data_IF_250207223882
#
_entry.id   IF_250207223882
#
_cell.length_a   1.000
_cell.length_b   1.000
_cell.length_c   1.000
_cell.angle_alpha   90.00
_cell.angle_beta   90.00
_cell.angle_gamma   90.00
#
_symmetry.space_group_name_H-M   'P 1'
#
loop_
_entity.id
_entity.type
_entity.pdbx_description
1 polymer ?
#
# COMPACT_ATOMS: atom_id res chain seq x y z
N UNK A 1 4.76 -0.23 -18.64
CA UNK A 1 4.42 0.92 -18.22
C UNK A 1 5.01 1.57 -16.70
N UNK A 2 5.71 2.46 -16.79
CA UNK A 2 6.11 2.85 -15.54
C UNK A 2 5.58 4.52 -15.50
N UNK A 3 5.26 4.79 -14.20
CA UNK A 3 4.97 5.83 -13.78
C UNK A 3 5.98 6.72 -13.51
N UNK A 4 5.84 8.62 -13.64
CA UNK A 4 6.98 8.83 -13.24
C UNK A 4 7.07 9.69 -11.84
N UNK A 5 7.75 8.74 -11.08
CA UNK A 5 7.20 8.44 -9.48
C UNK A 5 9.22 8.77 -9.58
N UNK A 6 9.75 9.63 -8.34
CA UNK A 6 10.72 9.70 -8.11
C UNK A 6 10.63 8.83 -6.48
N UNK A 7 12.35 7.98 -6.27
CA UNK A 7 11.88 7.71 -4.70
C UNK A 7 12.52 8.93 -3.80
N UNK A 8 11.54 8.32 -2.60
CA UNK A 8 11.87 9.83 -1.50
C UNK A 8 11.35 11.12 -1.82
N UNK A 9 10.77 11.30 -2.85
CA UNK A 9 10.11 12.58 -3.48
C UNK A 9 8.56 12.38 -2.94
N UNK A 10 7.69 13.39 -2.32
CA UNK A 10 6.50 14.04 -1.88
C UNK A 10 6.12 14.40 -2.81
N UNK A 11 4.73 13.62 -2.67
CA UNK A 11 3.50 13.90 -3.45
C UNK A 11 2.33 14.28 -3.08
N UNK A 12 1.41 15.35 -3.41
CA UNK A 12 0.24 15.68 -3.04
C UNK A 12 -0.68 14.76 -3.77
N UNK A 13 -1.91 14.57 -3.51
CA UNK A 13 -3.12 13.67 -3.22
C UNK A 13 -3.58 14.07 -5.30
N UNK A 14 -3.28 15.34 -5.54
CA UNK A 14 -3.99 15.38 -6.85
C UNK A 14 -2.84 15.27 -7.92
N UNK A 15 -1.27 15.09 -7.52
CA UNK A 15 -0.58 14.78 -8.17
C UNK A 15 0.00 13.43 -8.32
N UNK A 16 -0.53 12.56 -7.55
CA UNK A 16 -0.67 11.20 -7.34
C UNK A 16 -1.88 10.78 -8.52
N UNK A 17 -3.17 11.60 -8.30
CA UNK A 17 -4.55 11.15 -9.31
C UNK A 17 -3.27 11.60 -10.60
N UNK A 18 -2.70 12.90 -10.91
CA UNK A 18 -2.73 12.86 -12.43
C UNK A 18 -1.46 11.79 -12.98
N UNK A 19 -0.46 11.72 -11.91
CA UNK A 19 0.49 10.36 -12.33
C UNK A 19 -0.27 9.35 -13.10
N UNK A 20 -1.51 8.74 -12.23
CA UNK A 20 -1.95 7.59 -12.24
C UNK A 20 -2.89 7.55 -13.09
N UNK A 21 -3.67 8.39 -13.37
CA UNK A 21 -4.69 8.92 -14.26
C UNK A 21 -6.20 8.82 -13.55
N UNK A 22 -5.86 8.87 -12.36
CA UNK A 22 -6.83 8.31 -11.59
C UNK A 22 -7.54 9.70 -10.51
N UNK A 23 -8.85 9.23 -9.84
CA UNK A 23 -9.34 10.36 -8.85
C UNK A 23 -9.72 9.11 -7.82
N UNK A 24 -9.28 9.36 -6.34
CA UNK A 24 -9.42 8.64 -4.98
C UNK A 24 -10.50 9.45 -4.96
N UNK A 25 -11.68 10.54 -4.78
CA UNK A 25 -12.75 11.36 -4.09
C UNK A 25 -12.09 12.57 -2.90
N UNK A 26 -13.43 11.97 -1.84
CA UNK A 26 -13.19 12.86 -0.98
C UNK A 26 -11.61 12.52 -0.30
N UNK A 27 -11.07 11.44 0.00
CA UNK A 27 -9.87 11.07 0.61
C UNK A 27 -9.41 9.67 -0.25
N UNK A 28 -8.15 9.62 0.36
CA UNK A 28 -7.52 8.35 -0.03
C UNK A 28 -7.67 7.26 1.00
N UNK A 29 -8.04 6.24 0.12
CA UNK A 29 -8.03 5.05 1.09
C UNK A 29 -6.42 4.37 1.03
N UNK A 30 -6.17 3.57 2.23
CA UNK A 30 -5.05 2.82 2.37
C UNK A 30 -4.32 1.50 1.21
N UNK A 31 -5.63 1.17 0.36
CA UNK A 31 -5.09 0.28 -0.19
C UNK A 31 -6.36 0.22 -1.94
N UNK A 32 -5.90 1.20 -2.42
CA UNK A 32 -6.62 1.29 -3.73
C UNK A 32 -6.47 0.19 -4.99
N UNK A 33 -7.19 -0.40 -5.81
CA UNK A 33 -6.85 -1.27 -6.84
C UNK A 33 -7.25 -0.06 -7.68
N UNK A 34 -6.37 -0.46 -9.57
CA UNK A 34 -6.38 0.06 -10.80
C UNK A 34 -6.15 -1.28 -11.49
N UNK A 35 -6.16 -0.51 -12.69
CA UNK A 35 -5.87 -1.11 -13.73
C UNK A 35 -4.96 -0.72 -14.58
N UNK A 36 -3.95 -0.78 -15.27
CA UNK A 36 -3.05 -0.61 -16.81
C UNK A 36 -3.94 0.34 -17.72
N UNK A 37 -3.83 0.36 -18.82
CA UNK A 37 -4.16 0.10 -20.12
C UNK A 37 -4.35 -0.68 -20.93
N UNK A 38 -3.92 -1.67 -20.33
CA UNK A 38 -3.85 -3.02 -20.93
C UNK A 38 -4.60 -3.98 -19.98
N UNK A 39 -5.25 -3.81 -19.14
CA UNK A 39 -6.28 -4.14 -17.82
C UNK A 39 -5.55 -5.17 -17.11
N UNK A 40 -4.35 -5.41 -16.63
CA UNK A 40 -3.47 -5.72 -15.84
C UNK A 40 -3.57 -4.98 -14.36
N UNK A 41 -4.03 -5.77 -13.30
CA UNK A 41 -4.21 -5.21 -12.20
C UNK A 41 -2.84 -4.46 -11.38
N UNK A 42 -3.01 -3.40 -10.62
CA UNK A 42 -2.08 -2.83 -10.03
C UNK A 42 -2.42 -2.22 -8.74
N UNK A 43 -1.86 -1.97 -7.69
CA UNK A 43 -1.94 -1.56 -6.38
C UNK A 43 -1.64 -0.58 -5.97
N UNK A 44 -2.03 0.85 -5.44
CA UNK A 44 -1.18 1.80 -4.70
C UNK A 44 -1.71 1.96 -3.38
N UNK A 45 -0.67 1.51 -2.75
CA UNK A 45 -0.60 1.50 -1.09
C UNK A 45 0.00 2.55 -0.47
N UNK A 46 -0.98 3.42 0.39
CA UNK A 46 -0.95 4.53 0.95
C UNK A 46 -0.91 4.01 2.82
N UNK A 47 0.20 4.84 3.83
CA UNK A 47 0.53 3.85 4.79
C UNK A 47 1.19 5.48 5.76
N UNK A 48 0.39 5.64 6.83
CA UNK A 48 0.90 6.47 7.53
C UNK A 48 1.96 6.34 8.68
N UNK A 49 2.81 6.64 9.47
CA UNK A 49 3.77 6.47 10.27
C UNK A 49 3.00 6.32 11.61
N UNK A 50 1.99 7.72 11.72
CA UNK A 50 1.05 7.05 12.91
C UNK A 50 -0.08 5.81 13.10
N UNK A 51 0.91 4.60 12.34
CA UNK A 51 -0.05 3.41 12.49
C UNK A 51 0.80 2.66 13.05
N UNK A 52 0.55 1.74 13.74
CA UNK A 52 1.27 0.78 14.55
C UNK A 52 2.46 0.15 14.21
N UNK A 53 4.02 0.71 14.16
CA UNK A 53 4.50 0.65 13.14
C UNK A 53 5.42 1.24 13.12
N UNK A 54 6.24 1.82 14.55
CA UNK A 54 7.17 2.64 14.07
C UNK A 54 8.92 1.91 14.37
N UNK A 55 8.48 0.73 14.41
CA UNK A 55 10.14 -0.33 14.91
C UNK A 55 10.50 -0.90 14.06
N UNK A 56 9.73 -1.19 12.67
CA UNK A 56 10.38 -1.89 11.72
C UNK A 56 10.77 -1.57 10.62
N UNK A 57 11.06 -0.43 10.37
CA UNK A 57 11.64 -0.21 8.68
C UNK A 57 12.94 -1.03 8.63
N UNK A 58 13.16 -2.13 8.59
CA UNK A 58 14.60 -2.69 8.30
C UNK A 58 14.10 -1.92 6.89
N UNK A 59 15.88 -1.64 5.92
CA UNK A 59 15.95 -1.47 4.87
C UNK A 59 14.88 -2.00 3.84
N UNK A 60 14.51 -3.50 3.82
CA UNK A 60 14.18 -4.81 3.12
C UNK A 60 12.44 -4.99 3.33
N UNK A 61 12.45 -5.05 4.67
CA UNK A 61 10.67 -4.91 4.75
C UNK A 61 9.94 -4.33 5.98
N UNK A 62 8.78 -4.31 5.88
CA UNK A 62 8.08 -3.46 6.84
C UNK A 62 6.51 -4.70 6.78
N UNK A 63 5.46 -4.09 8.04
CA UNK A 63 4.38 -4.99 8.07
C UNK A 63 3.38 -3.98 7.47
N UNK A 64 2.01 -4.13 7.54
CA UNK A 64 0.90 -3.73 6.82
C UNK A 64 -0.11 -4.36 7.15
N UNK A 65 -1.29 -3.64 8.30
CA UNK A 65 -2.14 -4.03 8.44
C UNK A 65 -3.26 -3.43 7.41
N UNK A 66 -4.52 -4.82 7.35
CA UNK A 66 -5.25 -4.75 6.15
C UNK A 66 -6.65 -3.66 6.73
N UNK A 67 -7.23 -3.58 5.38
CA UNK A 67 -8.65 -2.60 5.40
C UNK A 67 -9.20 -3.01 6.30
N UNK A 68 -10.02 -2.59 7.36
CA UNK A 68 -10.94 -2.46 8.57
C UNK A 68 -10.65 -2.28 9.89
N UNK A 69 -10.86 -1.20 10.54
CA UNK A 69 -11.00 -1.08 11.77
C UNK A 69 -11.64 -1.29 12.82
N UNK A 70 -11.48 -1.40 13.75
CA UNK A 70 -12.40 -1.71 15.11
C UNK A 70 -13.20 -2.66 14.45
N UNK A 71 -13.11 -3.64 14.30
CA UNK A 71 -13.45 -5.47 13.61
C UNK A 71 -12.80 -5.96 13.42
N UNK A 72 -13.42 -7.35 13.35
CA UNK A 72 -12.94 -8.56 12.89
C UNK A 72 -12.48 -8.33 10.96
N UNK A 73 -11.31 -8.37 10.52
CA UNK A 73 -11.23 -7.62 9.09
C UNK A 73 -12.19 -8.66 8.15
N UNK A 74 -12.50 -7.84 7.26
CA UNK A 74 -13.20 -9.13 5.90
C UNK A 74 -12.21 -9.31 4.66
N UNK A 75 -12.25 -10.43 4.34
CA UNK A 75 -11.51 -10.60 2.87
C UNK A 75 -12.39 -9.83 1.91
N UNK A 76 -11.93 -8.00 1.98
CA UNK A 76 -12.47 -7.19 1.12
C UNK A 76 -11.90 -7.53 -0.21
N UNK A 77 -12.70 -6.25 -1.30
CA UNK A 77 -11.86 -6.43 -2.48
C UNK A 77 -10.07 -5.66 -2.32
N UNK A 78 -9.89 -5.05 -1.49
CA UNK A 78 -8.90 -4.41 -0.94
C UNK A 78 -7.71 -5.28 -0.25
N UNK A 79 -8.43 -5.74 1.00
CA UNK A 79 -7.26 -7.15 1.53
C UNK A 79 -6.95 -8.13 -0.01
N UNK A 80 -8.20 -8.67 -0.33
CA UNK A 80 -8.26 -9.66 -1.27
C UNK A 80 -7.15 -9.38 -2.56
N UNK A 81 -6.90 -8.40 -2.55
CA UNK A 81 -6.00 -7.75 -3.37
C UNK A 81 -4.60 -7.77 -3.37
N UNK A 82 -4.43 -7.95 -1.73
CA UNK A 82 -2.85 -7.73 -1.29
C UNK A 82 -2.58 -9.78 -0.85
N UNK A 83 -3.92 -9.69 -0.37
CA UNK A 83 -3.37 -11.71 -0.61
C UNK A 83 -3.00 -12.77 -2.48
N UNK A 84 -3.85 -11.36 -3.25
CA UNK A 84 -3.80 -12.22 -4.48
C UNK A 84 -2.52 -11.74 -5.01
N UNK A 85 -1.44 -10.68 -4.48
CA UNK A 85 -0.83 -10.19 -4.83
C UNK A 85 0.85 -10.97 -4.44
N UNK A 86 0.46 -11.56 -3.88
CA UNK A 86 1.58 -12.64 -3.40
C UNK A 86 1.85 -13.76 -4.60
N UNK A 87 0.80 -13.81 -5.20
CA UNK A 87 0.42 -14.92 -6.43
C UNK A 87 0.81 -14.52 -7.48
N UNK A 88 0.44 -13.33 -7.64
CA UNK A 88 -0.17 -13.06 -8.97
C UNK A 88 1.55 -11.87 -9.41
N UNK A 89 1.71 -11.58 -8.15
CA UNK A 89 3.08 -10.57 -8.04
C UNK A 89 2.96 -8.88 -8.97
N UNK A 90 1.73 -8.84 -8.85
CA UNK A 90 1.30 -7.58 -9.13
C UNK A 90 1.75 -6.47 -8.24
N UNK A 91 2.13 -5.38 -9.24
CA UNK A 91 2.88 -3.97 -8.76
C UNK A 91 2.06 -3.13 -7.68
N UNK A 92 2.81 -3.12 -6.57
CA UNK A 92 2.08 -2.50 -5.65
C UNK A 92 3.40 -0.96 -5.79
N UNK A 93 2.83 0.14 -5.94
CA UNK A 93 3.31 1.36 -5.54
C UNK A 93 3.13 2.07 -3.98
N UNK A 94 4.38 2.25 -3.44
CA UNK A 94 4.24 2.38 -2.40
C UNK A 94 4.22 3.65 -1.57
N UNK A 95 3.19 4.17 -0.89
CA UNK A 95 3.27 5.79 -0.39
C UNK A 95 3.30 5.57 0.90
N UNK A 96 3.99 6.86 1.82
CA UNK A 96 3.89 7.02 2.94
C UNK A 96 3.69 8.17 3.73
N UNK A 97 2.79 8.62 4.59
CA UNK A 97 2.87 10.05 4.90
C UNK A 97 3.68 9.88 6.39
N UNK A 98 4.85 10.27 6.57
CA UNK A 98 5.75 10.61 7.46
C UNK A 98 5.10 11.85 8.33
N UNK A 99 5.77 12.85 8.85
CA UNK A 99 5.30 14.02 9.36
C UNK A 99 3.64 15.36 8.87
N UNK A 100 4.08 15.11 7.37
CA UNK A 100 3.28 16.72 6.64
C UNK A 100 2.02 15.51 6.21
N UNK A 101 0.58 16.11 6.67
CA UNK A 101 -0.60 15.49 6.28
C UNK A 101 -0.75 16.11 4.48
N UNK A 102 -1.43 14.89 4.03
CA UNK A 102 -1.88 15.54 2.60
C UNK A 102 -0.48 15.46 1.86
N UNK A 103 1.01 15.31 1.83
CA UNK A 103 2.11 14.92 1.66
C UNK A 103 2.13 13.31 2.10
N UNK A 104 2.90 12.80 0.40
CA UNK A 104 2.78 11.22 0.06
C UNK A 104 4.02 11.06 -0.45
N UNK A 105 5.05 10.34 0.57
CA UNK A 105 6.75 10.31 0.35
C UNK A 105 6.43 9.07 -0.64
N UNK A 106 6.85 8.76 -2.00
CA UNK A 106 7.05 7.51 -2.71
C UNK A 106 8.10 6.51 -2.29
N UNK A 107 8.06 5.62 -1.56
CA UNK A 107 8.72 4.86 -0.68
C UNK A 107 9.14 3.64 -1.96
N UNK A 108 8.62 3.39 -3.08
CA UNK A 108 9.70 2.19 -3.97
C UNK A 108 8.25 1.71 -4.47
N UNK A 109 8.65 0.50 -5.13
CA UNK A 109 7.53 -0.64 -5.61
C UNK A 109 8.07 -1.92 -4.77
N UNK A 110 6.80 -2.03 -4.39
CA UNK A 110 6.41 -3.56 -3.48
C UNK A 110 6.18 -4.88 -3.92
N UNK A 111 6.47 -5.56 -2.95
CA UNK A 111 5.85 -6.75 -3.13
C UNK A 111 4.95 -7.39 -1.99
N UNK A 112 4.24 -8.89 -1.69
CA UNK A 112 4.09 -9.33 -1.10
C UNK A 112 4.70 -10.23 -0.51
N UNK A 113 5.27 -9.96 0.56
CA UNK A 113 6.44 -11.47 1.17
C UNK A 113 5.58 -12.82 1.83
N UNK A 114 4.79 -12.24 2.36
CA UNK A 114 3.85 -12.70 3.00
C UNK A 114 2.69 -12.40 3.80
N UNK A 115 1.63 -13.32 4.70
CA UNK A 115 0.30 -12.34 5.07
C UNK A 115 0.07 -13.77 6.34
N UNK A 116 -0.61 -12.99 6.86
CA UNK A 116 -1.50 -13.71 8.37
C UNK A 116 -2.79 -13.24 8.98
N UNK A 117 -3.12 -13.91 9.16
CA UNK A 117 -4.92 -13.48 9.70
C UNK A 117 -4.67 -13.86 11.62
N UNK A 118 -4.00 -12.98 12.44
CA UNK A 118 -3.86 -13.03 13.84
C UNK A 118 -5.15 -12.17 14.45
N UNK A 119 -4.77 -12.82 15.78
CA UNK A 119 -5.64 -11.74 16.79
C UNK A 119 -4.84 -10.35 16.90
N UNK A 120 -5.08 -9.10 16.79
CA UNK A 120 -4.27 -7.93 17.34
C UNK A 120 -5.53 -6.69 17.69
N UNK A 121 -5.25 -6.39 18.43
CA UNK A 121 -6.18 -5.42 19.18
C UNK A 121 -7.72 -5.63 19.74
N UNK A 122 -7.67 -6.81 20.11
CA UNK A 122 -8.94 -7.24 20.28
C UNK A 122 -9.86 -7.76 18.70
N UNK A 123 -9.34 -7.95 17.71
CA UNK A 123 -9.99 -8.75 16.51
C UNK A 123 -9.10 -9.43 15.82
N UNK A 124 -9.44 -10.09 14.57
CA UNK A 124 -8.43 -10.78 13.64
C UNK A 124 -8.19 -9.84 12.87
N UNK A 125 -6.92 -9.30 12.60
CA UNK A 125 -6.68 -8.59 11.12
C UNK A 125 -5.62 -9.34 10.43
N UNK A 126 -5.62 -9.26 9.14
CA UNK A 126 -4.80 -9.33 8.24
C UNK A 126 -3.71 -9.10 8.69
N UNK A 127 -2.05 -9.18 8.74
CA UNK A 127 -1.22 -8.40 8.74
C UNK A 127 -0.15 -9.10 7.28
N UNK A 128 -0.15 -7.96 6.39
CA UNK A 128 0.94 -8.23 5.91
C UNK A 128 2.54 -7.74 5.44
N UNK A 129 3.42 -8.99 5.61
CA UNK A 129 5.07 -8.77 5.16
C UNK A 129 4.92 -8.17 4.01
N UNK A 130 5.49 -6.99 3.94
CA UNK A 130 5.81 -6.40 2.13
C UNK A 130 7.41 -5.98 2.46
N UNK A 131 7.56 -6.23 1.07
CA UNK A 131 9.18 -5.84 1.13
C UNK A 131 9.23 -4.86 -0.41
N UNK A 132 10.54 -4.20 -0.67
CA UNK A 132 10.90 -3.23 -1.40
C UNK A 132 11.45 -4.25 -2.57
N UNK A 133 10.87 -4.02 -4.20
CA UNK A 133 11.17 -4.89 -4.96
C UNK A 133 12.65 -4.35 -5.21
N UNK A 134 13.98 -4.62 -5.05
CA UNK A 134 15.05 -4.38 -5.33
C UNK A 134 15.28 -3.86 -6.71
N UNK A 135 15.76 -3.55 -7.64
CA UNK A 135 16.13 -3.48 -9.55
C UNK A 135 17.71 -4.51 -8.88
N UNK A 136 17.50 -6.14 -9.30
CA UNK A 136 18.70 -6.30 -9.54
C UNK A 136 20.01 -6.08 -10.66
#
# INVERSE_FOLDING_TARGET
MNFDLTLNKDYTKEEVETIFSTNFGYGIKGITLRKYKNGKPYIILFSKENGPYSDEFSENAFYYDGEGVNKDQKLTAANKALVNAKEDRRTIYGFRQESKRGMWRYIGILKVLDYEYVPKNGFKTYVFKLGKVSDY
#
